data_IF_964857805437
#
_entry.id   IF_964857805437
#
_cell.length_a   1.000
_cell.length_b   1.000
_cell.length_c   1.000
_cell.angle_alpha   90.00
_cell.angle_beta   90.00
_cell.angle_gamma   90.00
#
_symmetry.space_group_name_H-M   'P 1'
#
loop_
_entity.id
_entity.type
_entity.pdbx_description
1 polymer ?
#
# COMPACT_ATOMS: atom_id res chain seq x y z
N UNK A 1 -23.40 -13.30 13.49
CA UNK A 1 -22.73 -14.37 13.89
C UNK A 1 -21.21 -14.17 13.46
N UNK A 2 -20.61 -13.76 14.69
CA UNK A 2 -19.23 -13.64 14.38
C UNK A 2 -18.26 -14.91 13.90
N UNK A 3 -17.59 -14.76 13.02
CA UNK A 3 -16.79 -15.80 12.24
C UNK A 3 -15.54 -15.79 12.36
N UNK A 4 -14.91 -14.44 12.24
CA UNK A 4 -13.21 -14.56 13.05
C UNK A 4 -13.34 -12.92 13.05
N UNK A 5 -11.74 -13.12 14.38
CA UNK A 5 -10.81 -11.56 14.40
C UNK A 5 -9.66 -11.89 14.14
N UNK A 6 -9.26 -11.36 13.57
CA UNK A 6 -8.27 -10.76 12.62
C UNK A 6 -6.94 -10.03 13.78
N UNK A 7 -6.45 -10.62 14.70
CA UNK A 7 -5.26 -9.48 15.46
C UNK A 7 -4.76 -8.64 14.87
N UNK A 8 -3.92 -9.04 13.48
CA UNK A 8 -3.13 -8.56 12.98
C UNK A 8 -3.58 -7.18 11.84
N UNK A 9 -2.80 -5.89 11.57
CA UNK A 9 -3.40 -5.49 10.96
C UNK A 9 -3.47 -5.34 9.39
N UNK A 10 -3.61 -5.27 8.81
CA UNK A 10 -4.01 -6.15 6.98
C UNK A 10 -2.57 -4.98 6.54
N UNK A 11 -2.55 -5.90 5.32
CA UNK A 11 -1.45 -5.23 4.52
C UNK A 11 -1.60 -3.93 3.49
N UNK A 12 -2.66 -3.40 3.28
CA UNK A 12 -2.65 -2.08 3.08
C UNK A 12 -2.97 -0.87 3.75
N UNK A 13 -2.91 -0.91 5.31
CA UNK A 13 -2.08 -0.38 6.56
C UNK A 13 -2.13 0.78 6.28
N UNK A 14 -0.87 0.76 5.07
CA UNK A 14 0.17 2.03 4.80
C UNK A 14 -0.64 2.75 4.19
N UNK A 15 -1.93 2.64 3.40
CA UNK A 15 -2.57 3.33 2.63
C UNK A 15 -3.81 4.38 3.47
N UNK A 16 -4.31 3.84 4.60
CA UNK A 16 -5.29 4.26 5.73
C UNK A 16 -4.20 5.54 6.45
N UNK A 17 -2.78 4.62 6.60
CA UNK A 17 -2.19 5.57 7.35
C UNK A 17 -1.62 7.25 6.52
N UNK A 18 -1.40 7.00 4.93
CA UNK A 18 -1.23 8.49 4.07
C UNK A 18 -2.71 9.06 3.81
N UNK A 19 -3.62 8.32 4.23
CA UNK A 19 -5.22 8.98 3.98
C UNK A 19 -4.98 9.95 5.25
N UNK A 20 -4.57 9.71 6.36
CA UNK A 20 -4.56 10.55 7.18
C UNK A 20 -5.22 9.79 8.24
N UNK A 21 -5.58 8.47 8.90
CA UNK A 21 -6.06 7.68 9.55
C UNK A 21 -5.01 6.80 10.07
N UNK A 22 -3.96 6.81 10.87
CA UNK A 22 -2.96 6.12 12.06
C UNK A 22 -3.81 5.10 12.92
N UNK A 23 -4.38 3.93 12.46
CA UNK A 23 -4.61 3.17 12.93
C UNK A 23 -3.63 2.51 14.39
N UNK A 24 -2.85 2.49 14.56
CA UNK A 24 -1.95 2.19 15.02
C UNK A 24 -1.91 3.04 16.18
N UNK A 25 -1.64 4.28 15.77
CA UNK A 25 -1.45 5.41 16.84
C UNK A 25 -3.13 5.06 17.71
N UNK A 26 -3.60 5.61 16.77
CA UNK A 26 -5.72 5.51 17.40
C UNK A 26 -5.40 4.36 18.33
N UNK A 27 -5.24 2.85 18.10
CA UNK A 27 -5.00 1.78 19.10
C UNK A 27 -4.69 2.10 20.08
N UNK A 28 -3.06 2.38 19.99
CA UNK A 28 -2.57 3.09 21.18
C UNK A 28 -3.12 4.01 22.22
N UNK A 29 -3.69 5.18 21.76
CA UNK A 29 -4.31 5.74 22.53
C UNK A 29 -5.32 5.35 23.02
N UNK A 30 -6.08 4.79 22.58
CA UNK A 30 -7.61 4.02 23.09
C UNK A 30 -7.18 2.67 24.16
N UNK A 31 -5.73 2.53 23.98
CA UNK A 31 -5.42 1.70 25.06
C UNK A 31 -5.07 2.04 26.16
N UNK A 32 -4.44 3.89 26.02
CA UNK A 32 -4.25 4.15 26.83
C UNK A 32 -5.03 5.05 28.16
N UNK A 33 -6.53 4.53 27.58
CA UNK A 33 -7.67 4.99 28.35
C UNK A 33 -8.35 6.43 27.33
N UNK A 34 -7.74 7.02 26.36
CA UNK A 34 -7.95 8.57 25.60
C UNK A 34 -9.02 8.07 24.97
N UNK A 35 -10.41 9.11 25.13
CA UNK A 35 -11.22 9.49 24.23
C UNK A 35 -10.34 10.26 23.14
N UNK A 36 -11.03 9.40 22.20
CA UNK A 36 -10.44 9.02 20.67
C UNK A 36 -11.52 10.74 19.47
N UNK A 37 -12.78 10.69 20.43
CA UNK A 37 -13.36 11.54 19.73
C UNK A 37 -14.41 11.80 18.41
N UNK A 38 -14.07 12.66 17.50
CA UNK A 38 -14.86 12.19 16.40
C UNK A 38 -13.83 11.40 15.56
N UNK A 39 -14.45 10.35 14.84
CA UNK A 39 -13.50 10.12 13.32
C UNK A 39 -12.46 10.74 12.55
N UNK A 40 -10.98 10.72 12.23
CA UNK A 40 -10.41 11.39 11.74
C UNK A 40 -10.93 11.89 10.39
N UNK A 41 -11.09 12.77 9.53
CA UNK A 41 -11.04 13.14 7.87
C UNK A 41 -10.03 12.64 7.40
N UNK A 42 -10.18 11.78 6.16
CA UNK A 42 -9.38 11.13 5.27
C UNK A 42 -9.66 11.36 3.79
N UNK A 43 -8.36 11.78 3.37
CA UNK A 43 -8.18 11.71 2.16
C UNK A 43 -8.59 10.54 0.88
N UNK A 44 -9.30 10.54 -0.39
CA UNK A 44 -9.99 9.46 -0.96
C UNK A 44 -9.08 9.50 -2.12
N UNK A 45 -7.98 10.55 -2.15
CA UNK A 45 -7.46 10.92 -3.55
C UNK A 45 -6.02 9.72 -3.75
N UNK A 46 -5.81 9.54 -2.36
CA UNK A 46 -4.71 8.39 -2.18
C UNK A 46 -4.26 7.17 -2.88
N UNK A 47 -3.81 7.06 -3.93
CA UNK A 47 -3.84 5.50 -3.96
C UNK A 47 -2.54 4.46 -3.57
N UNK A 48 -2.85 3.16 -3.67
CA UNK A 48 -1.76 2.37 -3.24
C UNK A 48 -1.37 1.54 -4.18
N UNK A 49 0.24 1.16 -4.13
CA UNK A 49 0.62 0.21 -4.78
C UNK A 49 1.59 -0.89 -4.71
N UNK A 50 1.81 -1.88 -5.25
CA UNK A 50 3.33 -2.69 -4.84
C UNK A 50 3.93 -2.86 -6.15
N UNK A 51 4.87 -2.00 -6.69
CA UNK A 51 5.79 -1.92 -7.71
C UNK A 51 6.25 -3.42 -7.81
N UNK A 52 7.04 -4.31 -6.57
CA UNK A 52 7.24 -5.82 -7.20
C UNK A 52 6.12 -6.23 -8.06
N UNK A 53 5.02 -6.57 -7.26
CA UNK A 53 3.71 -7.02 -7.79
C UNK A 53 3.10 -6.41 -9.17
N UNK A 54 3.57 -5.38 -9.27
CA UNK A 54 2.60 -4.50 -10.42
C UNK A 54 3.82 -4.72 -11.93
N UNK A 55 5.44 -4.42 -11.32
CA UNK A 55 6.05 -5.29 -12.36
C UNK A 55 5.99 -6.76 -12.68
N UNK A 56 5.63 -7.27 -11.60
CA UNK A 56 5.53 -8.87 -11.95
C UNK A 56 4.18 -9.29 -13.32
N UNK A 57 3.04 -8.10 -12.91
CA UNK A 57 2.02 -8.28 -14.06
C UNK A 57 2.35 -7.74 -15.21
N UNK A 58 2.97 -6.50 -15.10
CA UNK A 58 3.79 -6.04 -16.51
C UNK A 58 4.32 -6.63 -17.32
N UNK A 59 5.44 -7.41 -16.41
CA UNK A 59 5.85 -8.53 -17.22
C UNK A 59 5.20 -9.56 -18.26
N UNK A 60 3.75 -10.25 -17.65
CA UNK A 60 3.13 -11.49 -17.64
C UNK A 60 2.22 -10.64 -18.80
N UNK A 61 1.59 -8.98 -18.54
CA UNK A 61 1.00 -8.60 -19.70
C UNK A 61 1.76 -8.75 -21.08
N UNK A 62 3.16 -8.21 -21.23
CA UNK A 62 3.82 -8.31 -22.34
C UNK A 62 3.64 -9.58 -22.88
N UNK A 63 3.14 -10.67 -22.41
CA UNK A 63 3.02 -11.84 -23.10
C UNK A 63 1.77 -12.22 -23.90
N UNK A 64 1.00 -11.44 -23.86
CA UNK A 64 -0.62 -11.09 -24.27
C UNK A 64 -0.68 -9.64 -25.62
N UNK A 65 -0.92 -10.09 -26.83
CA UNK A 65 -0.73 -8.82 -27.84
C UNK A 65 -1.88 -7.56 -27.23
N UNK A 66 -3.37 -8.31 -26.96
CA UNK A 66 -4.18 -7.22 -26.91
C UNK A 66 -3.64 -6.51 -25.57
N UNK A 67 -3.16 -6.82 -24.62
CA UNK A 67 -2.78 -6.00 -23.07
C UNK A 67 -1.84 -5.14 -23.51
N UNK A 68 -0.54 -5.83 -23.52
CA UNK A 68 0.68 -5.56 -23.68
C UNK A 68 0.90 -3.76 -23.57
N UNK A 69 0.19 -3.30 -24.43
CA UNK A 69 0.51 -2.01 -24.49
C UNK A 69 -0.02 -0.83 -23.94
N UNK A 70 -1.53 -1.33 -23.06
CA UNK A 70 -2.59 -0.74 -22.50
C UNK A 70 -1.68 -0.67 -21.41
N UNK A 71 -1.47 -1.85 -20.67
CA UNK A 71 -0.79 -2.29 -19.49
C UNK A 71 0.69 -1.39 -19.36
N UNK A 72 1.18 -1.73 -20.35
CA UNK A 72 2.65 -0.75 -20.08
C UNK A 72 2.70 0.42 -19.73
N UNK A 73 1.60 1.17 -20.67
CA UNK A 73 1.48 2.98 -20.83
C UNK A 73 0.84 3.03 -19.37
N UNK A 74 0.10 2.18 -18.75
CA UNK A 74 -0.60 2.32 -17.38
C UNK A 74 0.31 2.39 -16.29
N UNK A 75 1.15 1.03 -16.37
CA UNK A 75 2.40 1.27 -15.68
C UNK A 75 3.62 2.16 -15.58
N UNK A 76 4.03 2.62 -16.66
CA UNK A 76 4.80 3.98 -16.71
C UNK A 76 4.12 5.19 -16.24
N UNK A 77 2.67 5.61 -16.75
CA UNK A 77 2.58 6.72 -16.56
C UNK A 77 1.97 6.69 -14.78
N UNK A 78 2.21 5.59 -13.86
CA UNK A 78 2.02 5.09 -12.52
C UNK A 78 3.45 5.36 -11.83
N UNK A 79 3.98 5.54 -12.57
CA UNK A 79 5.49 5.38 -11.66
C UNK A 79 5.39 7.00 -11.74
N UNK A 80 5.10 7.88 -12.34
CA UNK A 80 5.10 9.18 -12.63
C UNK A 80 4.09 9.94 -11.42
N UNK A 81 2.69 9.14 -10.95
CA UNK A 81 1.65 9.54 -10.72
C UNK A 81 1.97 10.12 -8.87
N UNK A 82 2.33 11.42 -8.36
CA UNK A 82 2.66 11.32 -6.73
C UNK A 82 1.17 11.02 -6.14
N UNK A 83 0.05 10.66 -6.50
CA UNK A 83 -1.59 10.57 -5.89
C UNK A 83 -0.67 8.96 -5.33
N UNK A 84 0.16 8.04 -6.36
CA UNK A 84 0.29 6.79 -5.83
C UNK A 84 1.49 6.83 -4.87
N UNK A 85 1.44 5.80 -3.63
CA UNK A 85 2.29 5.07 -3.35
C UNK A 85 2.94 4.07 -3.35
N UNK A 86 3.93 3.45 -2.75
CA UNK A 86 4.30 2.45 -2.53
C UNK A 86 3.54 1.44 -1.37
N UNK A 87 3.24 0.24 -1.22
CA UNK A 87 3.28 -0.18 -0.06
C UNK A 87 4.80 -1.16 0.23
N UNK A 88 5.72 -0.98 -0.25
CA UNK A 88 7.04 -1.60 -0.31
C UNK A 88 7.83 -0.83 -0.01
N UNK A 89 7.72 -0.08 -0.87
CA UNK A 89 9.61 0.82 -1.22
C UNK A 89 8.94 2.31 -0.94
N UNK A 90 9.82 2.48 0.39
CA UNK A 90 9.79 3.87 1.41
C UNK A 90 11.05 4.21 1.27
N UNK A 91 11.02 5.41 0.59
CA UNK A 91 11.90 6.66 0.63
C UNK A 91 12.60 6.56 1.63
N UNK A 92 12.10 7.17 2.77
CA UNK A 92 12.21 6.94 4.35
C UNK A 92 13.21 5.89 4.89
N UNK A 93 12.65 4.97 4.34
CA UNK A 93 13.10 3.35 4.88
C UNK A 93 13.50 2.81 3.75
N UNK A 94 14.49 2.82 3.28
CA UNK A 94 15.29 2.17 2.35
C UNK A 94 16.09 1.04 2.50
N UNK A 95 16.11 0.71 3.40
CA UNK A 95 16.62 -0.76 4.60
C UNK A 95 15.89 -1.66 4.17
N UNK A 96 14.91 -1.35 5.08
CA UNK A 96 13.53 -2.51 5.10
C UNK A 96 13.24 -2.97 3.99
N UNK A 97 12.86 -1.73 3.12
CA UNK A 97 12.64 -1.61 1.08
C UNK A 97 13.33 -2.81 0.47
N UNK A 98 14.78 -2.50 0.59
CA UNK A 98 16.07 -3.76 0.24
C UNK A 98 16.15 -5.36 0.80
N UNK A 99 15.65 -4.95 2.20
CA UNK A 99 15.97 -6.80 2.69
C UNK A 99 14.60 -7.09 2.15
N UNK A 100 12.82 -6.48 2.38
CA UNK A 100 12.07 -6.99 1.83
C UNK A 100 12.58 -7.85 0.09
N UNK A 101 12.79 -6.76 -0.58
CA UNK A 101 13.12 -7.12 -2.31
C UNK A 101 14.14 -8.64 -2.20
N UNK A 102 15.34 -8.75 -1.19
CA UNK A 102 16.14 -9.38 -1.28
C UNK A 102 15.49 -10.70 -0.63
N UNK A 103 14.38 -10.61 0.22
CA UNK A 103 13.83 -11.97 0.55
C UNK A 103 13.01 -12.53 -0.14
N UNK A 104 12.06 -11.73 -0.94
CA UNK A 104 10.78 -11.82 -2.10
C UNK A 104 10.96 -11.79 -3.25
N UNK A 105 12.33 -11.55 -3.80
CA UNK A 105 12.58 -11.64 -5.23
C UNK A 105 12.96 -12.76 -5.56
N UNK A 106 12.94 -13.79 -7.00
CA UNK A 106 13.19 -14.76 -7.08
C UNK A 106 14.71 -14.71 -7.48
#
# INVERSE_FOLDING_TARGET
RLMEINPRFWGSLPLATRAGVNFPALLCRRAMGEDLGSPPRYDTDVRLRFLPLDAAAAWSALRDPERRWPYAAGFVRDLFDPGIIDGILDPGDLQASLVYLANHLP
#
